data_IF_261029407361
#
_entry.id   IF_261029407361
#
_cell.length_a   1.000
_cell.length_b   1.000
_cell.length_c   1.000
_cell.angle_alpha   90.00
_cell.angle_beta   90.00
_cell.angle_gamma   90.00
#
_symmetry.space_group_name_H-M   'P 1'
#
loop_
_entity.id
_entity.type
_entity.pdbx_description
1 polymer ?
#
# COMPACT_ATOMS: atom_id res chain seq x y z
N UNK A 1 -17.16 -7.28 23.80
CA UNK A 1 -15.98 -8.78 24.27
C UNK A 1 -15.38 -9.04 23.26
N UNK A 2 -14.51 -9.68 23.00
CA UNK A 2 -13.71 -10.23 22.47
C UNK A 2 -14.31 -12.23 22.32
N UNK A 3 -14.35 -12.52 21.24
CA UNK A 3 -14.92 -13.99 21.40
C UNK A 3 -14.14 -14.82 21.48
N UNK A 4 -14.35 -16.17 21.99
CA UNK A 4 -13.73 -17.33 22.31
C UNK A 4 -12.85 -17.22 21.31
N UNK A 5 -12.70 -17.45 20.27
CA UNK A 5 -12.11 -17.43 18.80
C UNK A 5 -10.95 -16.30 18.50
N UNK A 6 -11.11 -15.09 19.20
CA UNK A 6 -10.36 -14.03 18.69
C UNK A 6 -9.91 -14.11 19.69
N UNK A 7 -9.63 -14.35 21.07
CA UNK A 7 -8.87 -14.77 22.19
C UNK A 7 -7.99 -15.86 21.92
N UNK A 8 -8.32 -16.96 21.22
CA UNK A 8 -7.43 -18.13 21.72
C UNK A 8 -6.40 -17.64 20.02
N UNK A 9 -6.99 -17.31 19.15
CA UNK A 9 -6.01 -16.74 17.47
C UNK A 9 -5.45 -15.83 17.81
N UNK A 10 -5.72 -15.04 18.51
CA UNK A 10 -4.65 -13.38 18.43
C UNK A 10 -3.51 -13.51 18.50
N UNK A 11 -3.20 -14.22 20.43
CA UNK A 11 -2.02 -14.50 20.65
C UNK A 11 -0.91 -15.67 19.52
N UNK A 12 -1.54 -16.35 18.57
CA UNK A 12 -0.80 -17.37 17.46
C UNK A 12 -0.59 -16.58 16.16
N UNK A 13 -1.17 -15.65 15.99
CA UNK A 13 -1.37 -14.98 14.70
C UNK A 13 0.56 -13.82 15.29
N UNK A 14 0.20 -13.52 16.34
CA UNK A 14 0.52 -11.96 16.85
C UNK A 14 2.29 -12.74 17.03
N UNK A 15 2.50 -13.78 17.42
CA UNK A 15 3.49 -14.63 17.50
C UNK A 15 3.99 -14.72 16.41
N UNK A 16 3.81 -15.21 15.14
CA UNK A 16 3.98 -15.51 13.94
C UNK A 16 4.44 -14.44 13.18
N UNK A 17 3.13 -13.18 13.60
CA UNK A 17 3.56 -11.84 13.17
C UNK A 17 5.34 -11.23 13.31
N UNK A 18 5.67 -11.37 14.81
CA UNK A 18 6.55 -11.15 15.08
C UNK A 18 7.82 -11.42 14.63
N UNK A 19 7.79 -12.89 14.31
CA UNK A 19 9.11 -13.54 13.67
C UNK A 19 8.69 -13.61 12.19
N UNK A 20 8.04 -13.42 11.42
CA UNK A 20 7.49 -13.02 10.17
C UNK A 20 8.40 -11.49 9.62
N UNK A 21 7.89 -10.34 10.58
CA UNK A 21 7.91 -9.11 10.62
C UNK A 21 9.53 -8.80 10.91
N UNK A 22 9.72 -8.88 11.99
CA UNK A 22 11.65 -8.67 12.67
C UNK A 22 12.52 -9.43 11.72
N UNK A 23 12.10 -10.48 11.02
CA UNK A 23 13.43 -11.45 10.59
C UNK A 23 13.35 -11.65 8.75
N UNK A 24 12.51 -11.97 8.43
CA UNK A 24 12.02 -12.62 6.96
C UNK A 24 11.50 -11.22 6.61
N UNK A 25 10.80 -10.25 6.63
CA UNK A 25 9.90 -9.31 5.86
C UNK A 25 11.23 -8.17 5.49
N UNK A 26 11.94 -7.68 6.66
CA UNK A 26 12.93 -6.88 6.82
C UNK A 26 13.80 -7.34 5.91
N UNK A 27 14.27 -8.49 6.03
CA UNK A 27 15.69 -9.31 5.55
C UNK A 27 15.14 -9.18 3.66
N UNK A 28 14.22 -9.85 3.26
CA UNK A 28 13.61 -10.25 2.07
C UNK A 28 13.39 -8.48 1.10
N UNK A 29 12.58 -6.85 2.13
CA UNK A 29 12.62 -6.39 1.32
C UNK A 29 13.79 -5.17 1.00
N UNK A 30 14.26 -5.06 2.19
CA UNK A 30 16.15 -5.04 1.86
C UNK A 30 16.74 -5.00 1.21
N UNK A 31 17.22 -6.35 0.99
CA UNK A 31 17.70 -7.16 0.54
C UNK A 31 17.51 -7.50 -0.99
N UNK A 32 15.99 -7.57 -1.33
CA UNK A 32 15.73 -7.47 -3.09
C UNK A 32 15.86 -6.08 -3.15
N UNK A 33 15.61 -5.08 -2.73
CA UNK A 33 15.56 -3.53 -2.78
C UNK A 33 16.83 -2.70 -3.67
N UNK A 34 17.98 -3.34 -2.03
CA UNK A 34 19.32 -2.89 -2.31
C UNK A 34 19.66 -3.87 -3.59
N UNK A 35 19.42 -5.21 -3.85
CA UNK A 35 19.70 -6.53 -5.44
C UNK A 35 19.15 -5.47 -6.26
N UNK A 36 18.31 -5.09 -6.68
CA UNK A 36 17.76 -4.37 -7.45
C UNK A 36 18.53 -2.71 -7.80
N UNK A 37 18.80 -2.27 -6.98
CA UNK A 37 18.98 -0.75 -6.99
C UNK A 37 20.59 -0.95 -7.07
N UNK A 38 21.54 -2.22 -7.05
CA UNK A 38 22.72 -2.64 -7.37
C UNK A 38 22.56 -2.74 -9.01
N UNK A 39 22.19 -3.70 -9.44
CA UNK A 39 21.43 -4.47 -10.21
C UNK A 39 21.25 -3.51 -11.60
N UNK A 40 20.24 -2.94 -11.22
CA UNK A 40 20.00 -2.05 -12.46
C UNK A 40 20.30 -0.47 -12.06
N UNK A 41 21.78 -0.05 -11.38
CA UNK A 41 22.44 0.97 -11.29
C UNK A 41 21.54 2.04 -11.08
N UNK A 42 20.48 1.89 -9.95
CA UNK A 42 19.90 3.09 -9.21
C UNK A 42 18.90 3.28 -10.30
N UNK A 43 18.11 2.54 -10.83
CA UNK A 43 17.02 2.93 -11.79
C UNK A 43 16.01 3.80 -11.01
N UNK A 44 15.91 3.85 -9.75
CA UNK A 44 14.70 4.76 -9.01
C UNK A 44 15.45 6.05 -8.63
N UNK A 45 16.35 6.13 -8.64
CA UNK A 45 17.03 7.48 -9.31
C UNK A 45 17.49 8.04 -10.62
N UNK A 46 18.34 7.29 -11.08
CA UNK A 46 18.28 7.28 -12.72
C UNK A 46 17.22 7.87 -13.84
N UNK A 47 16.12 7.04 -13.89
CA UNK A 47 14.87 6.80 -14.48
C UNK A 47 13.63 7.70 -14.15
N UNK A 48 14.20 8.31 -12.48
CA UNK A 48 13.04 9.02 -11.81
C UNK A 48 12.42 10.28 -13.05
N UNK A 49 13.34 11.24 -13.70
CA UNK A 49 12.98 12.31 -14.55
C UNK A 49 12.30 11.68 -15.41
N UNK A 50 12.63 10.49 -15.92
CA UNK A 50 11.65 9.67 -17.23
C UNK A 50 10.44 9.21 -16.88
N UNK A 51 10.37 8.56 -15.66
CA UNK A 51 8.91 8.08 -15.03
C UNK A 51 8.05 9.08 -14.46
N UNK A 52 8.54 10.27 -14.05
CA UNK A 52 7.70 11.66 -13.73
C UNK A 52 7.74 12.25 -14.99
N UNK A 53 8.19 12.34 -16.62
CA UNK A 53 7.54 12.82 -17.46
C UNK A 53 6.67 12.09 -17.94
N UNK A 54 6.65 10.92 -17.79
CA UNK A 54 5.46 9.69 -18.29
C UNK A 54 4.13 10.08 -17.59
N UNK A 55 4.13 10.26 -16.48
CA UNK A 55 2.72 10.26 -15.40
C UNK A 55 2.50 11.53 -15.90
N UNK A 56 3.31 12.92 -15.73
CA UNK A 56 3.10 14.34 -15.78
C UNK A 56 2.90 14.68 -16.94
N UNK A 57 3.85 14.65 -17.69
CA UNK A 57 3.79 15.23 -19.09
C UNK A 57 3.02 15.04 -20.40
N UNK A 58 2.03 14.22 -19.81
CA UNK A 58 1.06 13.79 -21.02
C UNK A 58 -0.07 13.76 -20.12
N UNK A 59 -1.11 14.53 -19.03
CA UNK A 59 -2.10 14.13 -18.45
C UNK A 59 -3.08 14.39 -19.60
N UNK A 60 -3.50 13.23 -19.82
CA UNK A 60 -5.35 13.14 -20.89
C UNK A 60 -5.83 12.69 -19.68
N UNK A 61 -7.06 13.81 -19.06
CA UNK A 61 -8.12 12.92 -17.81
C UNK A 61 -9.00 11.92 -18.89
N UNK A 62 -9.16 12.09 -20.13
CA UNK A 62 -9.90 10.96 -20.95
C UNK A 62 -9.07 10.17 -21.98
N UNK A 63 -8.49 9.07 -21.08
CA UNK A 63 -7.98 7.95 -21.39
C UNK A 63 -8.54 7.60 -23.04
N UNK A 64 -7.77 7.22 -23.98
CA UNK A 64 -8.49 6.97 -25.22
C UNK A 64 -8.55 5.44 -24.81
N UNK A 65 -9.88 4.72 -25.33
CA UNK A 65 -10.36 3.26 -25.04
C UNK A 65 -9.49 2.87 -26.29
N UNK A 66 -8.19 2.07 -25.65
CA UNK A 66 -7.78 0.93 -26.06
C UNK A 66 -8.34 -0.83 -25.72
N UNK A 67 -8.40 -1.40 -26.33
CA UNK A 67 -9.57 -2.87 -26.69
C UNK A 67 -8.68 -3.20 -25.59
N UNK A 68 -9.60 -3.74 -24.09
CA UNK A 68 -9.31 -5.01 -23.22
C UNK A 68 -8.44 -4.50 -22.21
N UNK A 69 -7.36 -3.67 -22.55
CA UNK A 69 -6.77 -3.05 -21.15
C UNK A 69 -7.00 -1.85 -20.57
N UNK A 70 -6.44 -1.45 -19.48
CA UNK A 70 -5.92 0.06 -19.12
C UNK A 70 -5.16 0.72 -19.99
N UNK A 71 -5.26 2.52 -19.94
CA UNK A 71 -4.01 3.31 -20.16
C UNK A 71 -3.13 3.07 -19.00
N UNK A 72 -1.65 3.31 -19.24
CA UNK A 72 -0.90 3.77 -18.38
C UNK A 72 -0.79 4.17 -17.18
N UNK A 73 -1.59 5.35 -17.37
CA UNK A 73 -2.28 6.22 -16.52
C UNK A 73 -3.61 5.49 -15.58
N UNK A 74 -4.17 5.05 -15.97
CA UNK A 74 -4.88 4.28 -15.40
C UNK A 74 -4.93 2.87 -14.73
N UNK A 75 -3.57 2.54 -15.34
CA UNK A 75 -2.84 1.42 -14.29
C UNK A 75 -2.09 1.81 -12.99
N UNK A 76 -1.28 3.23 -13.50
CA UNK A 76 -0.90 3.65 -12.19
C UNK A 76 -2.05 3.97 -11.13
N UNK A 77 -3.22 4.80 -11.48
CA UNK A 77 -3.83 5.22 -10.51
C UNK A 77 -4.62 3.83 -10.00
N UNK A 78 -5.18 2.66 -10.72
CA UNK A 78 -5.13 1.73 -10.00
C UNK A 78 -4.00 1.06 -8.99
N UNK A 79 -3.24 0.94 -9.80
CA UNK A 79 -1.72 1.06 -8.41
C UNK A 79 -1.66 1.69 -7.10
N UNK A 80 -1.99 2.92 -7.89
CA UNK A 80 -1.64 3.91 -6.51
C UNK A 80 -3.01 3.81 -5.71
N UNK A 81 -4.31 3.41 -6.12
CA UNK A 81 -5.47 3.40 -5.61
C UNK A 81 -5.34 2.13 -4.40
N UNK A 82 -4.51 1.09 -4.52
CA UNK A 82 -4.19 0.65 -3.74
C UNK A 82 -2.95 0.54 -2.35
N UNK A 83 -2.40 1.30 -3.00
CA UNK A 83 -0.88 1.76 -2.14
C UNK A 83 -1.57 3.01 -1.27
N UNK A 84 -2.61 3.58 -1.47
CA UNK A 84 -3.22 4.67 -0.91
C UNK A 84 -3.95 4.62 -0.48
N UNK A 85 -3.78 4.14 0.92
CA UNK A 85 -5.19 3.51 1.19
C UNK A 85 -5.22 3.94 2.97
N UNK A 86 -5.73 2.96 3.94
CA UNK A 86 -5.71 3.10 5.33
C UNK A 86 -4.22 3.05 5.65
N UNK A 87 -3.06 2.25 5.07
CA UNK A 87 -1.77 2.54 5.24
C UNK A 87 -1.01 3.91 5.61
N UNK A 88 -1.44 4.55 5.03
CA UNK A 88 -1.24 6.17 5.35
C UNK A 88 -1.61 7.08 6.24
N UNK A 89 -2.90 6.63 6.86
CA UNK A 89 -3.64 7.49 7.93
C UNK A 89 -3.38 6.62 9.22
N UNK A 90 -3.83 5.02 9.08
CA UNK A 90 -4.11 4.49 10.05
C UNK A 90 -2.63 3.78 10.82
N UNK A 91 -2.12 3.33 9.46
CA UNK A 91 -0.96 2.49 9.32
C UNK A 91 0.30 3.35 10.00
N UNK A 92 0.23 4.95 9.42
CA UNK A 92 1.58 5.40 9.85
C UNK A 92 1.46 5.80 11.60
N UNK A 93 0.33 5.98 11.55
CA UNK A 93 -0.30 6.32 13.26
C UNK A 93 -0.04 5.47 13.99
N UNK A 94 -0.20 4.15 13.70
CA UNK A 94 0.06 3.06 14.00
C UNK A 94 1.88 3.17 14.72
N UNK A 95 2.31 2.99 13.10
CA UNK A 95 4.26 2.75 13.15
C UNK A 95 4.71 4.05 14.24
N UNK A 96 4.07 5.25 14.31
CA UNK A 96 4.51 6.57 14.81
C UNK A 96 3.81 6.34 16.67
N UNK A 97 2.82 5.83 16.60
CA UNK A 97 2.59 5.05 18.43
C UNK A 97 3.57 3.83 18.41
N UNK A 98 3.64 2.65 18.18
CA UNK A 98 4.48 1.96 18.45
C UNK A 98 6.31 2.00 18.19
N UNK A 99 6.26 2.31 17.37
CA UNK A 99 7.63 2.59 17.13
C UNK A 99 8.38 3.72 17.44
N UNK A 100 7.64 4.91 17.74
CA UNK A 100 8.03 6.16 17.55
C UNK A 100 8.18 7.28 16.28
N UNK A 101 8.71 8.05 16.59
CA UNK A 101 8.71 9.10 15.34
C UNK A 101 9.75 8.58 14.21
N UNK A 102 10.55 7.91 15.40
CA UNK A 102 11.80 7.48 13.95
C UNK A 102 11.74 6.41 12.86
N UNK A 103 10.35 5.40 13.43
CA UNK A 103 9.95 4.62 12.28
C UNK A 103 9.55 5.22 10.84
N UNK A 104 9.34 6.80 10.77
CA UNK A 104 9.15 7.10 9.80
C UNK A 104 10.65 7.43 8.68
N UNK A 105 11.16 7.31 9.46
CA UNK A 105 12.81 7.56 8.73
C UNK A 105 13.10 5.85 8.29
N UNK A 106 12.82 4.94 8.52
CA UNK A 106 12.97 3.59 8.04
C UNK A 106 11.74 3.38 6.98
N UNK A 107 10.35 3.81 7.22
CA UNK A 107 9.23 3.63 6.28
C UNK A 107 10.38 4.09 4.88
N UNK A 108 10.78 5.58 4.79
CA UNK A 108 11.11 6.25 3.96
C UNK A 108 12.74 5.62 3.63
N UNK A 109 13.66 4.61 4.18
CA UNK A 109 14.63 3.49 3.67
C UNK A 109 13.98 2.58 2.96
N UNK A 110 13.09 1.95 3.35
CA UNK A 110 12.45 0.88 3.07
C UNK A 110 12.09 1.05 1.11
N UNK A 111 11.30 2.40 1.40
CA UNK A 111 10.37 2.59 0.53
C UNK A 111 11.52 3.29 -1.07
N UNK A 112 12.84 3.56 -0.38
CA UNK A 112 13.93 4.32 -1.15
C UNK A 112 14.08 2.83 -2.27
N UNK A 113 14.48 1.93 -1.54
CA UNK A 113 14.78 0.58 -1.75
C UNK A 113 13.73 -0.09 -2.40
N UNK A 114 12.55 -0.07 -2.26
CA UNK A 114 11.07 -0.60 -3.03
C UNK A 114 10.76 0.17 -3.99
N UNK A 115 11.47 1.44 -4.69
CA UNK A 115 11.38 2.44 -5.70
C UNK A 115 11.70 0.80 -6.87
N UNK A 116 12.95 0.13 -6.53
CA UNK A 116 14.06 -0.69 -7.67
C UNK A 116 13.04 -2.14 -7.33
N UNK A 117 12.54 -1.91 -6.50
CA UNK A 117 11.71 -3.42 -6.42
C UNK A 117 10.36 -3.24 -7.27
N UNK A 118 9.48 -2.36 -7.14
CA UNK A 118 8.63 -2.29 -7.88
C UNK A 118 8.60 -1.77 -9.36
N UNK A 119 9.73 -1.26 -9.73
CA UNK A 119 10.43 -1.45 -10.83
C UNK A 119 10.55 -2.84 -11.54
N UNK A 120 11.16 -3.27 -10.61
CA UNK A 120 10.66 -4.98 -11.46
C UNK A 120 10.03 -5.67 -11.61
N UNK A 121 9.35 -5.45 -10.25
CA UNK A 121 7.61 -6.25 -10.15
C UNK A 121 7.07 -6.26 -11.91
N UNK A 122 6.70 -4.55 -12.11
CA UNK A 122 6.12 -3.75 -12.81
C UNK A 122 6.45 -4.03 -14.25
N UNK A 123 8.03 -4.42 -14.21
CA UNK A 123 8.63 -4.24 -15.99
C UNK A 123 8.11 -5.81 -16.04
N UNK A 124 8.61 -7.11 -15.31
CA UNK A 124 8.51 -8.71 -15.34
C UNK A 124 6.49 -8.76 -15.33
N UNK A 125 5.78 -7.83 -14.58
CA UNK A 125 4.15 -8.37 -14.81
C UNK A 125 3.75 -7.67 -16.25
N UNK A 126 4.79 -6.63 -17.41
CA UNK A 126 4.65 -6.26 -18.63
C UNK A 126 4.86 -7.36 -19.30
N UNK A 127 6.26 -8.25 -18.70
CA UNK A 127 7.03 -8.89 -20.23
C UNK A 127 6.58 -10.32 -20.29
N UNK A 128 5.93 -10.40 -19.17
CA UNK A 128 5.31 -11.84 -18.99
C UNK A 128 3.59 -12.02 -19.22
N UNK A 129 2.98 -11.14 -19.28
CA UNK A 129 1.54 -10.96 -19.28
C UNK A 129 0.81 -11.93 -20.56
N UNK A 130 -0.24 -12.43 -20.63
CA UNK A 130 -0.60 -12.95 -21.66
C UNK A 130 -1.63 -12.04 -22.32
N UNK A 131 -1.75 -11.72 -23.56
CA UNK A 131 -3.05 -11.34 -24.30
C UNK A 131 -3.83 -12.44 -24.95
N UNK A 132 -5.08 -12.61 -24.68
CA UNK A 132 -6.00 -13.58 -25.21
C UNK A 132 -6.22 -13.47 -26.36
N UNK A 133 -7.27 -13.97 -27.16
CA UNK A 133 -7.87 -13.86 -28.77
C UNK A 133 -9.11 -12.63 -28.52
N UNK A 134 -9.38 -12.86 -27.28
CA UNK A 134 -10.80 -11.68 -26.91
C UNK A 134 -10.11 -10.31 -26.52
N UNK A 135 -9.18 -10.23 -26.26
CA UNK A 135 -8.44 -9.07 -25.87
C UNK A 135 -8.36 -9.06 -24.25
N UNK A 136 -8.28 -9.95 -23.50
CA UNK A 136 -8.41 -10.02 -22.31
C UNK A 136 -6.62 -10.22 -22.01
N UNK A 137 -6.22 -9.72 -20.87
CA UNK A 137 -4.91 -9.61 -20.46
C UNK A 137 -4.96 -10.07 -18.91
N UNK A 138 -4.04 -11.34 -18.89
CA UNK A 138 -3.90 -12.12 -17.79
C UNK A 138 -2.30 -12.02 -17.44
N UNK A 139 -2.15 -11.60 -16.22
CA UNK A 139 -0.71 -10.84 -15.49
C UNK A 139 -0.81 -11.06 -14.29
N UNK A 140 0.51 -10.64 -13.66
CA UNK A 140 0.97 -10.53 -12.42
C UNK A 140 1.58 -11.83 -12.00
N UNK A 141 2.31 -11.89 -10.71
CA UNK A 141 3.21 -12.54 -10.05
C UNK A 141 3.31 -13.95 -10.89
N UNK A 142 2.27 -14.94 -10.36
CA UNK A 142 1.50 -15.75 -10.90
C UNK A 142 2.81 -16.61 -12.43
N UNK A 143 2.09 -15.17 -13.33
CA UNK A 143 3.18 -15.63 -14.66
C UNK A 143 4.39 -15.47 -14.29
N UNK A 144 5.32 -14.67 -13.88
CA UNK A 144 5.94 -14.44 -13.81
C UNK A 144 7.43 -15.26 -13.09
N UNK A 145 6.53 -16.06 -12.12
CA UNK A 145 6.43 -17.35 -11.00
C UNK A 145 6.80 -18.28 -11.86
N UNK A 146 6.25 -18.69 -12.90
CA UNK A 146 5.89 -19.76 -13.39
C UNK A 146 6.84 -19.58 -14.38
N UNK A 147 7.14 -18.41 -14.82
CA UNK A 147 8.44 -18.55 -16.19
C UNK A 147 9.65 -18.51 -15.46
N UNK A 148 9.88 -18.19 -14.30
CA UNK A 148 11.37 -18.01 -12.98
C UNK A 148 11.62 -19.69 -13.36
N UNK A 149 10.26 -20.96 -12.85
CA UNK A 149 10.22 -21.34 -12.27
C UNK A 149 9.49 -22.81 -13.21
N UNK A 150 9.77 -23.50 -13.88
CA UNK A 150 9.22 -24.67 -14.66
C UNK A 150 8.90 -26.03 -14.26
N UNK A 151 7.83 -26.43 -14.69
CA UNK A 151 7.02 -27.69 -14.10
C UNK A 151 6.33 -27.42 -12.41
N UNK A 152 6.64 -28.31 -11.64
CA UNK A 152 5.93 -28.46 -10.46
C UNK A 152 6.25 -28.04 -9.49
N UNK A 153 7.37 -27.10 -9.02
CA UNK A 153 7.64 -26.23 -8.54
C UNK A 153 7.43 -25.19 -8.73
N UNK A 154 7.19 -24.39 -9.85
CA UNK A 154 7.02 -23.52 -10.35
C UNK A 154 5.13 -23.40 -10.33
N UNK A 155 4.58 -24.23 -10.40
CA UNK A 155 2.53 -24.33 -10.19
C UNK A 155 2.53 -24.28 -8.86
N UNK A 156 3.59 -24.44 -7.92
CA UNK A 156 3.33 -25.00 -6.79
C UNK A 156 3.22 -23.54 -5.93
N UNK A 157 4.15 -22.48 -6.38
CA UNK A 157 4.85 -21.29 -5.52
C UNK A 157 4.21 -20.68 -5.97
N UNK A 158 3.93 -20.38 -7.33
CA UNK A 158 2.49 -19.47 -7.72
C UNK A 158 1.22 -20.07 -7.57
N UNK A 159 0.44 -20.76 -7.25
CA UNK A 159 -0.49 -21.31 -6.64
C UNK A 159 -0.30 -20.91 -4.67
N UNK A 160 0.76 -21.13 -4.70
CA UNK A 160 0.66 -20.43 -2.86
C UNK A 160 0.73 -18.99 -3.07
N UNK A 161 0.91 -18.43 -3.82
CA UNK A 161 1.05 -16.88 -4.36
C UNK A 161 -0.79 -16.77 -4.50
N UNK A 162 -1.07 -17.50 -5.42
CA UNK A 162 -2.66 -16.94 -5.47
C UNK A 162 -3.44 -17.15 -4.78
N UNK A 163 -2.79 -17.92 -3.32
CA UNK A 163 -3.99 -18.28 -2.81
C UNK A 163 -3.58 -17.14 -1.04
N UNK A 164 -2.55 -16.98 -1.03
CA UNK A 164 -2.00 -16.07 -0.33
C UNK A 164 -2.55 -14.51 -0.66
N UNK A 165 -2.48 -14.14 -1.44
CA UNK A 165 -2.87 -12.72 -2.22
C UNK A 165 -4.18 -12.86 -2.33
N UNK A 166 -5.33 -13.70 -2.25
CA UNK A 166 -6.74 -13.90 -2.34
C UNK A 166 -7.21 -13.96 -1.08
N UNK A 167 -6.90 -14.28 0.10
CA UNK A 167 -6.65 -14.57 1.20
C UNK A 167 -6.20 -12.90 1.86
N UNK A 168 -5.26 -12.48 1.59
CA UNK A 168 -4.14 -11.16 1.91
C UNK A 168 -4.87 -9.67 1.65
N UNK A 169 -5.42 -9.78 0.90
CA UNK A 169 -5.73 -8.76 -0.18
C UNK A 169 -7.14 -8.54 -0.03
N UNK A 170 -7.60 -9.87 -1.20
CA UNK A 170 -8.90 -9.73 -1.70
C UNK A 170 -10.34 -10.21 -0.32
N UNK A 171 -9.80 -10.64 0.64
CA UNK A 171 -10.88 -10.46 2.18
C UNK A 171 -9.97 -10.03 2.84
N UNK A 172 -9.11 -10.37 3.72
CA UNK A 172 -8.44 -9.85 5.31
C UNK A 172 -8.01 -8.28 4.89
N UNK A 173 -7.48 -8.15 4.01
CA UNK A 173 -7.02 -6.45 3.44
C UNK A 173 -8.17 -5.97 3.01
N UNK A 174 -9.36 -6.20 2.35
CA UNK A 174 -10.65 -5.43 2.32
C UNK A 174 -11.32 -5.51 3.91
N UNK A 175 -11.26 -6.38 4.65
CA UNK A 175 -11.65 -6.04 6.10
C UNK A 175 -11.11 -5.19 6.66
N UNK A 176 -9.78 -4.69 6.55
CA UNK A 176 -9.19 -3.85 7.39
C UNK A 176 -9.56 -2.25 6.79
N UNK A 177 -9.40 -2.15 5.71
CA UNK A 177 -9.86 -0.80 4.86
C UNK A 177 -11.53 -0.57 5.27
N UNK A 178 -12.41 -1.33 5.43
CA UNK A 178 -14.08 -1.15 5.56
C UNK A 178 -13.50 -1.09 7.02
N UNK A 179 -12.95 -1.67 8.07
CA UNK A 179 -13.04 -1.66 9.41
C UNK A 179 -13.06 -0.38 9.76
N UNK A 180 -11.51 0.39 9.47
CA UNK A 180 -10.56 1.43 9.24
C UNK A 180 -11.95 2.97 8.85
N UNK A 181 -12.60 2.71 7.82
CA UNK A 181 -13.37 3.54 7.41
C UNK A 181 -15.09 3.63 8.73
N UNK A 182 -14.87 2.34 9.06
CA UNK A 182 -16.30 2.29 10.05
C UNK A 182 -16.22 3.11 11.23
N UNK A 183 -14.67 2.66 11.50
CA UNK A 183 -14.43 3.35 13.29
C UNK A 183 -13.99 4.95 12.84
N UNK A 184 -13.49 5.29 11.90
CA UNK A 184 -13.49 6.63 11.73
C UNK A 184 -14.75 7.73 11.28
N UNK A 185 -15.66 6.91 10.54
CA UNK A 185 -16.82 7.35 10.26
C UNK A 185 -17.96 7.51 11.88
N UNK A 186 -18.01 6.27 12.89
CA UNK A 186 -18.37 6.37 13.64
C UNK A 186 -17.90 7.61 14.62
N UNK A 187 -16.34 7.66 14.74
CA UNK A 187 -15.91 8.32 15.60
C UNK A 187 -16.19 10.14 15.26
N UNK A 188 -16.58 10.20 13.79
CA UNK A 188 -16.41 11.63 13.44
C UNK A 188 -17.83 12.18 13.24
N UNK A 189 -18.87 11.15 12.84
CA UNK A 189 -20.23 11.47 12.68
C UNK A 189 -21.12 10.68 13.82
N UNK A 190 -20.85 9.80 14.34
CA UNK A 190 -21.66 9.18 15.49
C UNK A 190 -22.24 8.06 14.57
N UNK A 191 -22.10 7.51 13.36
CA UNK A 191 -22.83 6.79 12.10
C UNK A 191 -22.15 5.30 12.65
N UNK A 192 -23.16 4.24 12.67
CA UNK A 192 -22.45 2.98 13.37
C UNK A 192 -22.00 2.27 12.27
N UNK A 193 -20.71 1.67 12.72
CA UNK A 193 -19.76 1.00 11.87
C UNK A 193 -20.65 -0.24 10.93
N UNK A 194 -21.63 -0.80 11.34
CA UNK A 194 -22.44 -1.78 10.60
C UNK A 194 -23.32 -1.02 9.66
N UNK A 195 -23.62 0.29 10.00
CA UNK A 195 -24.33 0.83 8.74
C UNK A 195 -23.45 0.88 7.86
N UNK A 196 -22.41 1.95 8.03
CA UNK A 196 -21.28 2.18 6.92
C UNK A 196 -20.75 0.66 6.20
N UNK A 197 -20.83 -0.17 6.82
CA UNK A 197 -20.68 -1.81 5.91
C UNK A 197 -21.75 -1.33 5.14
N UNK A 198 -22.76 -1.63 5.45
CA UNK A 198 -24.28 -1.26 4.37
C UNK A 198 -24.16 -0.28 3.11
N UNK A 199 -23.07 0.36 3.37
CA UNK A 199 -23.31 1.06 2.32
C UNK A 199 -22.29 0.96 1.34
N UNK A 200 -20.94 0.50 2.23
CA UNK A 200 -19.93 0.06 1.00
C UNK A 200 -19.86 -1.32 0.46
N UNK A 201 -20.83 -2.13 0.92
CA UNK A 201 -21.40 -3.20 0.23
C UNK A 201 -22.09 -2.99 -1.51
N UNK A 202 -22.69 -1.94 -0.85
CA UNK A 202 -24.04 -1.46 -2.04
C UNK A 202 -23.23 -0.83 -3.14
N UNK A 203 -22.05 0.17 -2.71
CA UNK A 203 -21.49 0.57 -3.74
C UNK A 203 -20.76 0.31 -4.37
N UNK A 204 -19.83 -1.10 -4.02
CA UNK A 204 -18.87 -2.31 -4.38
C UNK A 204 -19.19 -3.15 -4.95
N UNK A 205 -20.57 -3.35 -5.35
CA UNK A 205 -21.39 -4.49 -5.80
C UNK A 205 -21.21 -3.53 -6.56
N UNK A 206 -21.85 -2.98 -7.11
CA UNK A 206 -22.41 -2.00 -8.53
C UNK A 206 -21.14 -1.84 -9.11
N UNK A 207 -19.71 -1.72 -8.16
CA UNK A 207 -18.68 -1.02 -9.20
C UNK A 207 -17.94 -2.80 -9.30
N UNK A 208 -18.03 -3.45 -8.51
CA UNK A 208 -17.43 -5.06 -9.05
C UNK A 208 -18.18 -5.66 -10.09
N UNK A 209 -19.48 -5.57 -10.57
CA UNK A 209 -20.15 -5.93 -11.27
C UNK A 209 -19.83 -5.54 -12.81
N UNK A 210 -19.58 -4.50 -13.01
CA UNK A 210 -18.95 -3.53 -14.16
C UNK A 210 -17.81 -3.85 -14.54
N UNK A 211 -16.99 -4.56 -13.92
CA UNK A 211 -15.80 -5.42 -14.40
C UNK A 211 -14.70 -4.88 -14.08
N UNK A 212 -13.32 -4.63 -14.79
CA UNK A 212 -12.35 -3.98 -14.68
C UNK A 212 -12.43 -2.36 -15.28
N UNK A 213 -13.25 -2.11 -16.27
CA UNK A 213 -13.32 -1.23 -16.76
C UNK A 213 -13.67 0.22 -16.03
N UNK A 214 -15.14 -0.07 -15.60
CA UNK A 214 -15.37 0.60 -14.78
C UNK A 214 -14.72 0.56 -13.67
N UNK A 215 -13.72 0.13 -12.71
CA UNK A 215 -12.78 -0.19 -11.71
C UNK A 215 -11.94 1.38 -11.60
N UNK A 216 -11.35 0.66 -13.06
CA UNK A 216 -10.43 1.83 -13.89
C UNK A 216 -10.69 3.29 -13.69
N UNK A 217 -11.92 3.51 -14.06
CA UNK A 217 -12.83 4.72 -14.37
C UNK A 217 -13.25 5.57 -13.30
N UNK A 218 -13.32 4.71 -11.94
CA UNK A 218 -13.25 5.19 -10.48
C UNK A 218 -12.02 5.55 -10.16
N UNK A 219 -11.08 4.48 -10.34
CA UNK A 219 -9.80 4.69 -9.89
C UNK A 219 -9.36 6.12 -10.37
N UNK A 220 -9.59 5.96 -11.76
CA UNK A 220 -8.78 7.39 -12.63
C UNK A 220 -9.19 8.74 -12.53
N UNK A 221 -10.26 8.96 -11.59
CA UNK A 221 -10.74 10.17 -10.92
C UNK A 221 -10.87 10.49 -9.67
N UNK A 222 -11.00 9.15 -9.02
CA UNK A 222 -10.76 9.36 -7.22
C UNK A 222 -9.68 9.72 -7.00
N UNK A 223 -8.50 8.76 -7.46
CA UNK A 223 -7.37 9.06 -6.91
C UNK A 223 -6.41 10.54 -6.87
N UNK A 224 -6.72 11.27 -8.25
CA UNK A 224 -6.19 12.81 -7.93
C UNK A 224 -6.72 13.50 -7.51
N UNK A 225 -8.64 13.36 -7.18
CA UNK A 225 -9.03 14.00 -5.78
C UNK A 225 -8.83 13.42 -4.35
N UNK A 226 -8.93 12.68 -4.29
CA UNK A 226 -8.39 12.65 -2.79
C UNK A 226 -7.10 12.82 -2.31
N UNK A 227 -6.11 12.46 -3.32
CA UNK A 227 -4.79 12.96 -2.96
C UNK A 227 -5.07 14.70 -2.84
N UNK A 228 -5.17 15.58 -3.44
CA UNK A 228 -5.30 16.73 -3.85
C UNK A 228 -5.82 17.04 -2.22
N UNK A 229 -6.80 16.93 -2.38
CA UNK A 229 -8.10 17.14 -0.68
C UNK A 229 -7.15 16.60 0.25
N UNK A 230 -6.63 15.81 0.42
CA UNK A 230 -5.36 15.42 1.46
C UNK A 230 -4.46 16.21 1.85
N UNK A 231 -3.79 16.31 0.25
CA UNK A 231 -2.50 17.57 0.07
C UNK A 231 -3.08 18.59 0.95
N UNK A 232 -3.89 19.47 0.25
CA UNK A 232 -4.32 20.86 0.43
C UNK A 232 -4.74 20.85 2.18
N UNK A 233 -5.60 20.14 3.07
CA UNK A 233 -5.36 19.57 3.91
C UNK A 233 -4.48 20.01 5.08
N UNK A 234 -3.63 18.83 4.88
CA UNK A 234 -2.15 18.48 5.38
C UNK A 234 -1.39 19.62 5.38
N UNK A 235 -1.25 20.78 4.33
CA UNK A 235 -0.76 21.84 3.94
C UNK A 235 -0.97 22.72 4.78
N UNK A 236 -2.37 23.13 4.73
CA UNK A 236 -2.97 23.89 5.98
C UNK A 236 -2.35 23.56 7.42
N UNK A 237 -2.39 22.30 7.86
CA UNK A 237 -1.88 22.33 9.23
C UNK A 237 -0.18 22.62 9.23
N UNK A 238 0.47 22.07 8.10
CA UNK A 238 1.86 22.64 8.54
C UNK A 238 2.20 23.92 8.18
N UNK A 239 1.64 24.75 7.47
CA UNK A 239 1.56 25.77 7.55
C UNK A 239 1.35 26.69 8.83
N UNK A 240 0.04 26.26 9.91
CA UNK A 240 -0.04 26.47 11.15
C UNK A 240 1.12 26.23 12.13
N UNK A 241 1.90 24.94 11.63
CA UNK A 241 2.56 24.71 12.76
C UNK A 241 4.38 24.48 12.00
N UNK A 242 4.56 25.48 11.03
CA UNK A 242 5.57 25.82 10.53
C UNK A 242 6.53 25.99 11.85
N UNK A 243 6.65 26.69 12.78
CA UNK A 243 7.48 26.38 14.06
C UNK A 243 8.16 25.48 14.40
N UNK A 244 7.28 24.19 14.15
CA UNK A 244 7.77 23.14 15.03
C UNK A 244 8.58 22.18 13.90
N UNK A 245 8.39 22.14 12.21
CA UNK A 245 8.51 21.11 11.36
C UNK A 245 10.31 21.01 11.44
N UNK A 246 10.82 22.23 11.95
CA UNK A 246 12.37 21.79 12.20
C UNK A 246 12.55 20.76 13.31
N UNK A 247 11.67 20.99 14.44
CA UNK A 247 12.06 20.33 15.52
C UNK A 247 11.43 18.40 15.39
N UNK A 248 10.57 18.48 14.19
CA UNK A 248 9.68 17.42 13.80
C UNK A 248 10.79 16.38 13.03
N UNK A 249 11.57 16.99 12.00
CA UNK A 249 12.24 16.61 10.97
C UNK A 249 13.68 15.79 12.23
N UNK A 250 14.01 16.98 12.99
CA UNK A 250 15.22 16.49 14.16
C UNK A 250 14.84 15.06 15.13
N UNK A 251 13.24 14.88 15.30
CA UNK A 251 13.12 13.86 16.38
C UNK A 251 11.96 12.60 14.83
N UNK A 252 12.59 12.64 14.33
CA UNK A 252 12.45 11.49 13.07
C UNK A 252 13.58 10.89 12.64
N UNK A 253 14.64 11.58 12.54
CA UNK A 253 16.18 11.38 12.71
C UNK A 253 16.58 10.98 13.56
N UNK A 254 17.02 11.72 14.74
CA UNK A 254 17.03 11.50 16.22
C UNK A 254 16.61 9.84 16.71
N UNK A 255 15.26 9.34 16.41
CA UNK A 255 14.72 8.79 16.82
C UNK A 255 14.78 7.66 15.93
N UNK A 256 15.26 7.65 15.09
CA UNK A 256 15.62 6.66 13.93
C UNK A 256 16.45 5.54 14.73
N UNK A 257 17.67 6.47 15.59
CA UNK A 257 18.79 6.00 15.92
C UNK A 257 19.36 5.94 17.41
N UNK A 258 18.33 7.05 18.03
CA UNK A 258 18.24 7.49 19.60
C UNK A 258 16.38 7.12 19.98
N UNK A 259 16.18 6.14 19.99
CA UNK A 259 15.06 5.93 20.31
C UNK A 259 14.56 6.34 21.86
N UNK A 260 13.81 7.24 22.13
CA UNK A 260 13.04 7.31 24.07
C UNK A 260 12.96 5.65 24.19
N UNK A 261 13.98 5.38 25.41
CA UNK A 261 13.67 3.96 25.72
C UNK A 261 11.95 3.90 26.34
N UNK A 262 11.45 3.01 26.10
CA UNK A 262 10.37 2.39 27.10
C UNK A 262 10.47 2.16 27.90
N UNK A 263 9.89 2.41 28.86
CA UNK A 263 10.25 1.68 30.52
C UNK A 263 10.27 0.37 30.62
N UNK A 264 11.61 -0.04 31.36
CA UNK A 264 11.78 -1.31 30.96
C UNK A 264 12.28 -2.27 29.66
N UNK A 265 12.32 -1.32 28.78
CA UNK A 265 13.11 -2.08 27.08
C UNK A 265 14.46 -1.03 27.06
N UNK A 266 15.70 -1.87 26.64
CA UNK A 266 16.53 -1.84 26.68
C UNK A 266 16.96 -0.81 24.97
N UNK A 267 17.56 -0.01 24.73
CA UNK A 267 18.07 1.04 23.74
C UNK A 267 18.05 0.17 22.43
N UNK A 268 18.56 -1.42 22.26
CA UNK A 268 18.49 -1.94 20.69
C UNK A 268 17.19 -2.52 21.01
N UNK A 269 16.20 -2.55 21.71
CA UNK A 269 14.68 -3.33 21.48
C UNK A 269 13.91 -2.23 20.64
N UNK A 270 14.06 -0.81 20.98
CA UNK A 270 13.40 0.85 20.63
C UNK A 270 13.38 0.53 19.37
N UNK A 271 15.24 0.59 18.85
CA UNK A 271 15.77 0.72 17.49
C UNK A 271 15.08 -0.76 16.85
N UNK A 272 15.38 -1.58 17.17
CA UNK A 272 14.48 -2.74 16.50
C UNK A 272 12.75 -2.67 16.29
N UNK A 273 12.21 -2.11 17.06
CA UNK A 273 10.65 -1.94 16.83
C UNK A 273 10.52 -0.55 15.73
N UNK A 274 11.50 0.69 16.28
CA UNK A 274 11.48 1.66 14.75
C UNK A 274 11.71 0.90 13.57
N UNK A 275 12.39 -0.02 12.87
CA UNK A 275 12.69 -0.74 11.99
C UNK A 275 11.29 -1.83 11.84
N UNK A 276 11.38 -2.68 12.32
CA UNK A 276 10.31 -3.24 12.32
C UNK A 276 9.26 -2.90 12.06
N UNK A 277 8.04 -2.02 12.69
CA UNK A 277 7.09 -0.73 12.41
C UNK A 277 7.30 -0.11 11.33
N UNK A 278 8.53 0.83 10.58
CA UNK A 278 8.87 1.12 9.72
C UNK A 278 8.45 -0.08 8.33
N UNK A 279 9.32 -1.15 8.31
CA UNK A 279 9.45 -2.16 7.49
C UNK A 279 7.63 -2.70 6.87
N UNK A 280 7.00 -3.10 8.15
CA UNK A 280 5.88 -3.65 8.12
C UNK A 280 4.67 -2.64 7.58
N UNK A 281 4.98 -1.27 8.20
CA UNK A 281 4.19 -0.30 7.48
C UNK A 281 4.07 0.30 6.07
N UNK A 282 5.12 0.03 5.95
CA UNK A 282 6.03 0.67 4.85
C UNK A 282 5.45 -0.23 3.45
N UNK A 283 5.85 -1.73 3.82
CA UNK A 283 5.16 -2.64 2.93
C UNK A 283 3.77 -2.39 2.74
N UNK A 284 3.12 -2.52 3.87
CA UNK A 284 1.61 -2.15 3.75
C UNK A 284 1.08 -0.70 2.75
N UNK A 285 1.97 0.17 2.68
CA UNK A 285 1.43 1.60 2.17
C UNK A 285 1.64 1.37 0.88
N UNK A 286 3.14 0.86 0.35
CA UNK A 286 3.81 0.89 -1.01
C UNK A 286 3.78 -0.13 -1.72
N UNK A 287 3.38 -1.18 -1.63
CA UNK A 287 3.27 -2.67 -1.38
C UNK A 287 4.28 -2.76 -2.47
N UNK A 288 5.34 -2.41 -2.53
CA UNK A 288 6.91 -2.98 -3.40
C UNK A 288 7.49 -3.96 -2.60
N UNK A 289 7.58 -5.41 -3.46
CA UNK A 289 7.65 -6.66 -3.27
C UNK A 289 6.26 -7.38 -2.56
N UNK A 290 5.63 -6.94 -2.33
CA UNK A 290 4.11 -7.81 -2.37
C UNK A 290 3.79 -8.61 -3.16
N UNK A 291 3.90 -8.37 -5.05
CA UNK A 291 3.57 -9.03 -5.43
C UNK A 291 1.92 -8.38 -5.89
N UNK A 292 1.64 -7.33 -5.08
CA UNK A 292 0.29 -7.10 -5.46
C UNK A 292 -0.26 -5.80 -6.95
N UNK A 293 0.59 -5.05 -7.24
CA UNK A 293 0.82 -3.75 -7.94
C UNK A 293 1.08 -4.20 -9.43
N UNK A 294 1.91 -5.56 -9.11
CA UNK A 294 1.74 -6.07 -10.59
C UNK A 294 0.59 -6.25 -11.51
N UNK A 295 0.09 -6.67 -10.80
CA UNK A 295 -1.65 -7.00 -11.04
C UNK A 295 -2.40 -5.64 -12.53
N UNK A 296 -2.15 -4.30 -11.49
CA UNK A 296 -2.39 -3.43 -12.21
C UNK A 296 -1.56 -2.97 -13.50
N UNK A 297 0.09 -3.00 -12.99
CA UNK A 297 1.23 -2.68 -14.04
C UNK A 297 0.50 -3.78 -15.59
N UNK A 298 0.30 -4.92 -15.17
CA UNK A 298 0.25 -6.10 -16.24
C UNK A 298 -1.05 -5.64 -17.10
N UNK A 299 -2.18 -4.75 -16.95
CA UNK A 299 -2.86 -3.94 -17.90
C UNK A 299 -2.92 -3.19 -18.02
N UNK A 300 -1.31 -2.42 -18.17
CA UNK A 300 -1.86 -0.74 -18.62
C UNK A 300 -0.71 -1.71 -20.24
N UNK A 301 -1.67 -0.90 -21.32
CA UNK A 301 -1.05 -0.93 -22.98
C UNK A 301 0.56 0.39 -22.71
N UNK A 302 1.31 -0.61 -22.83
CA UNK A 302 2.46 0.41 -23.04
C UNK A 302 3.70 -0.19 -24.37
N UNK A 303 4.34 0.64 -25.16
CA UNK A 303 5.25 -0.02 -25.98
C UNK A 303 6.46 -1.38 -25.45
N UNK A 304 6.65 -1.03 -24.30
CA UNK A 304 7.92 -1.64 -23.55
C UNK A 304 8.32 -1.47 -21.96
N UNK A 305 8.42 -2.82 -21.49
CA UNK A 305 8.30 -3.18 -20.07
C UNK A 305 9.17 -2.05 -19.29
N UNK A 306 9.88 -1.31 -19.73
CA UNK A 306 10.85 -0.46 -19.08
C UNK A 306 9.77 0.62 -18.66
N UNK A 307 8.57 1.27 -19.85
CA UNK A 307 8.24 2.06 -19.78
C UNK A 307 7.00 2.45 -18.34
N UNK A 308 6.43 1.13 -18.06
CA UNK A 308 5.49 1.13 -16.87
C UNK A 308 6.32 0.60 -15.23
N UNK A 309 7.27 -0.07 -15.66
CA UNK A 309 7.98 -0.02 -14.54
C UNK A 309 8.28 1.78 -14.14
N UNK A 310 9.20 2.57 -15.08
CA UNK A 310 9.73 3.76 -14.42
C UNK A 310 8.23 4.57 -13.84
N UNK A 311 7.12 4.18 -14.33
CA UNK A 311 5.56 4.77 -13.62
C UNK A 311 5.40 4.35 -12.63
N UNK A 312 5.78 3.20 -12.20
CA UNK A 312 5.69 2.59 -10.81
C UNK A 312 6.64 2.85 -10.04
N UNK A 313 8.04 3.22 -10.38
CA UNK A 313 8.75 4.07 -9.48
C UNK A 313 8.12 5.19 -9.14
N UNK A 314 7.45 6.17 -9.77
CA UNK A 314 6.36 7.22 -9.69
C UNK A 314 5.29 7.07 -8.52
N UNK A 315 4.54 6.16 -8.76
CA UNK A 315 4.05 5.70 -7.48
C UNK A 315 4.14 5.36 -6.28
N UNK A 316 5.15 4.51 -6.52
CA UNK A 316 5.73 4.29 -4.64
C UNK A 316 6.13 5.65 -3.84
N UNK A 317 6.78 7.19 -5.09
CA UNK A 317 7.38 7.82 -4.22
C UNK A 317 6.13 9.11 -4.45
N UNK A 318 5.24 9.13 -4.91
CA UNK A 318 3.66 9.65 -4.19
C UNK A 318 3.09 9.53 -3.13
N UNK A 319 3.41 8.00 -2.98
CA UNK A 319 2.65 7.29 -1.92
C UNK A 319 3.68 7.63 -0.56
N UNK A 320 4.64 7.72 -0.74
CA UNK A 320 5.62 7.08 0.59
C UNK A 320 6.34 8.72 0.73
N UNK A 321 6.68 9.52 -0.57
CA UNK A 321 7.23 10.32 0.16
C UNK A 321 6.86 12.13 0.01
N UNK A 322 5.52 12.04 -0.52
CA UNK A 322 4.70 12.68 -0.78
C UNK A 322 3.56 12.45 0.31
N UNK A 323 2.49 12.09 0.02
CA UNK A 323 1.11 11.78 1.14
C UNK A 323 1.54 10.81 2.49
N UNK A 324 2.25 10.01 2.68
CA UNK A 324 2.90 9.43 3.62
C UNK A 324 3.30 10.60 4.52
N UNK A 325 4.41 11.33 4.04
CA UNK A 325 5.49 11.89 4.50
C UNK A 325 4.41 13.34 5.35
N UNK A 326 3.61 13.62 4.59
CA UNK A 326 2.58 15.01 4.57
C UNK A 326 1.98 14.22 6.17
N UNK A 327 1.47 13.18 6.25
CA UNK A 327 0.77 12.40 7.50
C UNK A 327 1.61 12.32 8.10
N UNK A 328 2.68 11.74 8.35
CA UNK A 328 3.45 11.77 9.23
C UNK A 328 4.16 12.96 9.94
N UNK A 329 4.30 14.07 9.07
CA UNK A 329 4.62 15.45 9.43
C UNK A 329 3.66 16.06 9.97
N UNK A 330 2.12 16.12 9.83
CA UNK A 330 1.30 17.01 10.21
C UNK A 330 0.98 15.87 11.81
N UNK A 331 0.73 14.45 11.96
CA UNK A 331 0.88 14.29 13.73
C UNK A 331 2.06 14.08 14.54
N UNK A 332 3.07 14.47 13.84
CA UNK A 332 4.56 14.35 14.74
C UNK A 332 4.39 16.16 15.07
N UNK A 333 4.39 17.30 14.00
CA UNK A 333 4.27 18.47 14.18
C UNK A 333 3.43 18.84 15.44
N UNK A 334 2.29 18.24 15.61
CA UNK A 334 0.99 18.65 16.02
C UNK A 334 1.37 18.02 17.65
N UNK A 335 1.51 16.69 17.54
CA UNK A 335 0.75 15.97 18.71
C UNK A 335 2.57 15.56 19.18
N UNK A 336 3.29 15.16 18.92
CA UNK A 336 4.61 14.95 19.60
C UNK A 336 6.08 16.56 19.78
N UNK A 337 5.27 17.46 18.50
CA UNK A 337 6.84 18.65 18.74
C UNK A 337 5.93 19.54 19.93
N UNK A 338 7.06 20.42 20.18
CA UNK A 338 6.84 21.51 21.35
C UNK A 338 5.73 21.10 22.33
N UNK A 339 4.43 21.58 22.04
CA UNK A 339 3.46 21.50 23.16
C UNK A 339 2.15 20.23 23.29
N UNK A 340 2.76 19.39 22.21
CA UNK A 340 2.14 18.70 21.86
C UNK A 340 1.66 17.77 23.48
N UNK A 341 0.44 16.91 22.98
CA UNK A 341 0.33 15.97 24.24
C UNK A 341 0.93 14.98 24.68
N UNK A 342 1.90 14.65 23.19
CA UNK A 342 2.37 13.28 23.38
C UNK A 342 4.16 13.82 23.27
N UNK A 343 4.47 14.90 23.33
CA UNK A 343 5.57 15.69 24.02
C UNK A 343 6.36 14.99 24.74
N UNK A 344 7.70 14.43 24.42
CA UNK A 344 8.61 13.71 25.53
C UNK A 344 8.36 12.24 25.40
N UNK A 345 7.40 11.69 24.98
CA UNK A 345 6.84 10.34 24.37
C UNK A 345 7.63 9.68 23.18
N UNK A 346 8.45 8.43 23.54
CA UNK A 346 8.86 8.07 22.47
C UNK A 346 8.06 6.81 21.70
N UNK A 347 8.26 5.65 21.51
CA UNK A 347 7.77 4.22 21.27
C UNK A 347 6.67 4.07 22.41
N UNK A 348 5.50 2.94 22.21
CA UNK A 348 4.75 2.67 22.27
C UNK A 348 3.64 3.95 23.51
N UNK A 349 3.58 4.73 22.86
CA UNK A 349 2.54 5.80 23.28
C UNK A 349 0.70 5.48 22.92
N UNK A 350 0.72 4.41 22.93
CA UNK A 350 -0.69 4.16 22.36
C UNK A 350 -1.59 4.09 24.14
N UNK A 351 -2.53 4.57 24.14
CA UNK A 351 -3.57 4.51 25.09
C UNK A 351 -5.17 4.47 25.09
N UNK A 352 -5.85 4.89 26.09
CA UNK A 352 -7.16 5.04 25.75
C UNK A 352 -7.53 6.56 24.73
N UNK A 353 -6.93 6.82 24.93
CA UNK A 353 -7.03 8.21 24.23
C UNK A 353 -6.76 8.49 22.67
N UNK A 354 -5.16 7.74 22.53
CA UNK A 354 -5.08 7.76 21.49
C UNK A 354 -4.20 6.35 21.09
N UNK A 355 -5.40 6.03 19.79
CA UNK A 355 -4.74 4.62 19.20
C UNK A 355 -4.60 5.30 17.57
N UNK A 356 -4.43 4.11 16.99
CA UNK A 356 -4.04 4.05 15.50
C UNK A 356 -5.18 4.59 14.59
N UNK A 357 -6.26 4.40 14.94
CA UNK A 357 -7.52 5.16 13.82
C UNK A 357 -7.89 6.15 14.05
N UNK A 358 -7.78 7.13 15.47
CA UNK A 358 -8.17 8.37 16.08
C UNK A 358 -7.39 9.34 15.68
N UNK A 359 -5.54 8.94 15.85
CA UNK A 359 -4.46 9.68 15.95
C UNK A 359 -4.23 10.69 14.87
N UNK A 360 -4.72 10.58 13.63
CA UNK A 360 -4.84 11.47 13.00
C UNK A 360 -6.26 12.43 12.52
N UNK A 361 -7.31 11.99 13.52
CA UNK A 361 -8.19 12.94 13.49
C UNK A 361 -7.72 13.82 14.72
N UNK A 362 -7.34 13.49 15.79
CA UNK A 362 -6.65 14.34 16.87
C UNK A 362 -6.05 15.20 16.21
N UNK A 363 -4.69 14.82 15.20
CA UNK A 363 -3.86 15.95 14.89
C UNK A 363 -4.12 17.01 14.22
N UNK A 364 -5.62 16.51 13.00
CA UNK A 364 -5.98 17.08 12.26
C UNK A 364 -7.18 18.95 12.90
N UNK A 365 -7.31 17.96 14.10
CA UNK A 365 -8.35 18.57 14.84
C UNK A 365 -7.52 19.77 15.63
N UNK A 366 -6.46 19.66 16.22
CA UNK A 366 -5.46 20.51 16.66
C UNK A 366 -5.67 22.18 15.92
N UNK A 367 -5.70 21.75 14.77
CA UNK A 367 -5.67 23.21 14.05
C UNK A 367 -7.19 23.42 13.30
N UNK A 368 -8.04 22.81 13.26
CA UNK A 368 -9.19 22.66 12.35
C UNK A 368 -10.67 22.54 13.78
N UNK A 369 -9.85 22.63 15.08
CA UNK A 369 -11.00 22.30 15.95
C UNK A 369 -11.77 20.63 15.77
N UNK A 370 -11.77 19.63 17.16
CA UNK A 370 -11.83 18.37 17.06
C UNK A 370 -12.71 17.88 15.64
N UNK A 371 -14.30 18.31 15.80
CA UNK A 371 -14.90 18.11 14.94
C UNK A 371 -14.69 18.40 13.61
N UNK A 372 -14.57 19.12 13.06
CA UNK A 372 -13.58 19.46 11.76
C UNK A 372 -12.50 18.94 11.15
N UNK A 373 -11.81 18.56 12.08
CA UNK A 373 -10.44 17.60 11.70
C UNK A 373 -10.99 15.94 11.68
N UNK A 374 -11.57 15.49 12.76
CA UNK A 374 -12.21 14.15 12.47
C UNK A 374 -13.08 14.00 11.11
N UNK A 375 -14.00 15.37 10.87
CA UNK A 375 -14.82 14.99 9.63
C UNK A 375 -13.99 14.98 8.45
N UNK A 376 -12.58 15.61 8.27
CA UNK A 376 -12.24 15.96 7.41
C UNK A 376 -11.20 14.55 6.91
N UNK A 377 -10.33 13.94 8.04
CA UNK A 377 -9.81 12.78 8.33
C UNK A 377 -10.27 11.94 7.62
N UNK A 378 -12.17 11.45 7.92
CA UNK A 378 -12.76 10.37 8.01
C UNK A 378 -13.53 10.29 6.81
N UNK A 379 -13.68 11.79 6.03
CA UNK A 379 -14.17 11.75 4.62
C UNK A 379 -12.92 11.43 3.37
N UNK A 380 -11.06 11.73 3.36
CA UNK A 380 -9.79 11.38 3.38
C UNK A 380 -10.30 9.93 3.57
N UNK A 381 -9.69 9.43 4.37
CA UNK A 381 -9.96 8.09 4.89
C UNK A 381 -11.36 6.94 4.46
N UNK A 382 -12.07 7.54 4.08
CA UNK A 382 -13.59 6.93 3.51
C UNK A 382 -12.54 6.49 1.86
N UNK A 383 -12.18 7.78 0.89
CA UNK A 383 -11.64 8.04 -0.38
C UNK A 383 -10.50 7.19 -0.41
N UNK A 384 -9.60 7.13 0.29
CA UNK A 384 -8.30 6.34 0.05
C UNK A 384 -8.99 4.88 0.63
N UNK A 385 -9.34 4.28 1.55
CA UNK A 385 -9.69 2.86 2.08
C UNK A 385 -10.68 2.42 0.71
N UNK A 386 -11.78 3.27 0.41
CA UNK A 386 -12.65 2.86 -0.70
C UNK A 386 -12.03 2.34 -1.95
N UNK A 387 -11.08 3.09 -2.19
CA UNK A 387 -10.31 2.98 -3.86
C UNK A 387 -9.39 1.95 -3.61
N UNK A 388 -8.59 1.31 -2.18
CA UNK A 388 -8.00 0.42 -2.15
C UNK A 388 -8.52 -0.76 -2.23
N UNK A 389 -9.98 -0.68 -1.44
CA UNK A 389 -10.89 -1.84 -1.06
C UNK A 389 -11.43 -2.63 -3.14
N UNK A 390 -11.48 -1.61 -3.91
CA UNK A 390 -11.27 -1.59 -5.31
C UNK A 390 -10.67 -2.64 -6.02
N UNK A 391 -9.32 -1.62 -5.80
CA UNK A 391 -7.97 -2.47 -6.51
C UNK A 391 -7.78 -3.89 -5.73
N UNK A 392 -7.13 -3.77 -4.58
CA UNK A 392 -7.22 -5.17 -4.32
C UNK A 392 -8.60 -6.01 -3.87
N UNK A 393 -9.59 -5.99 -4.35
CA UNK A 393 -10.72 -7.11 -4.92
C UNK A 393 -10.51 -7.50 -6.07
N UNK A 394 -9.83 -6.32 -7.09
CA UNK A 394 -9.29 -6.86 -8.75
C UNK A 394 -8.45 -7.84 -8.29
N UNK A 395 -7.54 -7.44 -8.18
CA UNK A 395 -5.91 -8.32 -7.28
C UNK A 395 -6.37 -9.96 -7.05
N UNK A 396 -7.43 -9.83 -6.15
CA UNK A 396 -8.35 -11.09 -5.50
C UNK A 396 -8.62 -12.11 -6.71
N UNK A 397 -9.74 -11.34 -7.41
CA UNK A 397 -10.54 -11.86 -7.91
C UNK A 397 -9.46 -12.70 -9.43
N UNK A 398 -8.15 -11.37 -9.48
CA UNK A 398 -7.38 -12.14 -11.09
C UNK A 398 -6.70 -13.79 -10.49
N UNK A 399 -6.59 -13.81 -9.09
CA UNK A 399 -6.00 -14.79 -8.45
C UNK A 399 -6.76 -15.97 -8.36
N UNK A 400 -8.34 -15.73 -8.00
CA UNK A 400 -9.13 -16.20 -7.61
C UNK A 400 -9.65 -17.05 -9.18
N UNK A 401 -9.44 -16.31 -10.30
CA UNK A 401 -9.78 -16.99 -11.47
C UNK A 401 -8.73 -17.83 -11.73
N UNK A 402 -7.68 -17.33 -11.38
CA UNK A 402 -5.95 -18.46 -12.26
C UNK A 402 -6.20 -19.61 -11.42
N UNK A 403 -6.66 -19.73 -10.31
CA UNK A 403 -6.73 -21.20 -9.05
C UNK A 403 -8.08 -21.98 -9.85
N UNK A 404 -8.94 -21.17 -10.00
CA UNK A 404 -10.66 -21.90 -10.05
C UNK A 404 -11.11 -21.63 -11.38
N UNK A 405 -10.69 -21.04 -12.36
CA UNK A 405 -11.22 -20.37 -13.76
C UNK A 405 -12.55 -19.41 -14.04
N UNK A 406 -12.46 -18.97 -14.60
CA UNK A 406 -13.85 -17.56 -15.13
C UNK A 406 -14.77 -17.73 -13.93
N UNK A 407 -15.61 -18.85 -14.15
CA UNK A 407 -16.27 -19.23 -13.00
C UNK A 407 -16.24 -18.61 -11.46
N UNK A 408 -15.28 -18.97 -10.90
CA UNK A 408 -14.99 -18.34 -9.71
C UNK A 408 -15.29 -16.85 -9.55
N UNK A 409 -15.20 -16.25 -10.59
CA UNK A 409 -15.45 -14.99 -10.37
C UNK A 409 -16.64 -14.06 -9.40
N UNK A 410 -17.81 -14.91 -9.68
CA UNK A 410 -19.20 -14.47 -8.90
C UNK A 410 -19.21 -14.78 -7.67
N UNK A 411 -18.86 -15.87 -7.50
CA UNK A 411 -17.93 -16.39 -6.06
C UNK A 411 -17.35 -15.60 -5.07
N UNK A 412 -16.28 -15.32 -5.99
CA UNK A 412 -15.30 -14.82 -5.02
C UNK A 412 -15.76 -13.04 -4.62
N UNK A 413 -16.76 -12.74 -5.92
CA UNK A 413 -17.20 -11.34 -5.25
C UNK A 413 -18.46 -11.25 -4.55
N UNK A 414 -19.35 -12.14 -4.22
CA UNK A 414 -19.99 -12.79 -3.23
C UNK A 414 -19.40 -12.74 -1.95
N UNK A 415 -18.07 -13.40 -1.71
CA UNK A 415 -17.37 -13.23 -0.41
C UNK A 415 -16.19 -12.74 -0.16
N UNK A 416 -16.14 -11.66 -0.80
CA UNK A 416 -15.80 -10.48 -0.85
C UNK A 416 -16.40 -9.46 -0.63
N UNK A 417 -17.71 -9.13 -0.66
CA UNK A 417 -18.76 -8.42 -0.06
C UNK A 417 -19.14 -8.57 1.18
N UNK A 418 -19.49 -9.99 1.46
CA UNK A 418 -19.55 -10.57 2.98
C UNK A 418 -18.23 -9.87 3.70
N UNK A 419 -16.95 -10.32 3.40
CA UNK A 419 -15.73 -9.89 4.23
C UNK A 419 -15.26 -8.53 4.60
N UNK A 420 -16.11 -7.27 3.61
CA UNK A 420 -16.21 -6.13 3.96
C UNK A 420 -16.82 -5.66 4.26
N UNK A 421 -17.69 -6.68 4.66
CA UNK A 421 -19.71 -6.05 5.75
C UNK A 421 -18.76 -6.64 7.04
N UNK A 422 -18.31 -7.72 7.38
CA UNK A 422 -17.69 -8.41 8.45
C UNK A 422 -16.58 -7.31 9.09
N UNK A 423 -15.28 -6.94 8.25
CA UNK A 423 -14.59 -5.84 8.49
C UNK A 423 -15.31 -4.99 9.36
N UNK A 424 -16.62 -4.00 9.20
CA UNK A 424 -16.86 -3.29 9.92
C UNK A 424 -17.15 -3.58 11.27
N UNK A 425 -17.40 -4.82 11.41
CA UNK A 425 -18.37 -5.57 13.06
C UNK A 425 -17.34 -6.20 13.61
N UNK A 426 -15.86 -6.09 13.32
CA UNK A 426 -14.65 -6.99 13.81
C UNK A 426 -13.50 -5.97 14.41
N UNK A 427 -13.09 -7.31 15.33
CA UNK A 427 -12.12 -6.10 16.19
C UNK A 427 -11.16 -5.83 15.24
N UNK A 428 -10.82 -4.72 15.34
CA UNK A 428 -9.46 -3.78 14.44
C UNK A 428 -8.49 -4.59 14.63
N UNK A 429 -7.91 -5.04 15.86
CA UNK A 429 -6.17 -5.84 16.15
C UNK A 429 -6.69 -6.75 15.75
N UNK A 430 -7.33 -7.73 15.46
CA UNK A 430 -7.48 -9.08 15.12
C UNK A 430 -7.51 -9.14 13.38
N UNK A 431 -7.88 -7.88 12.81
CA UNK A 431 -8.34 -7.92 11.32
C UNK A 431 -6.90 -7.43 10.71
N UNK A 432 -6.24 -6.51 11.83
CA UNK A 432 -4.74 -6.43 11.30
C UNK A 432 -3.80 -7.30 11.32
N UNK A 433 -3.96 -7.70 12.20
CA UNK A 433 -2.62 -8.53 12.81
C UNK A 433 -3.21 -10.10 11.59
N UNK A 434 -3.81 -10.46 11.20
CA UNK A 434 -4.45 -11.91 10.00
C UNK A 434 -4.14 -10.91 8.59
N UNK A 435 -4.52 -9.54 8.44
CA UNK A 435 -3.90 -9.07 7.14
C UNK A 435 -2.79 -8.91 7.32
N UNK A 436 -1.79 -8.64 7.87
CA UNK A 436 -0.23 -8.81 8.07
C UNK A 436 0.39 -9.61 7.95
N UNK A 437 0.24 -11.18 8.58
CA UNK A 437 0.21 -12.18 8.27
C UNK A 437 0.81 -12.92 7.40
N UNK A 438 -0.89 -12.45 6.68
CA UNK A 438 -1.06 -13.09 5.25
C UNK A 438 -0.42 -12.47 4.12
N UNK A 439 -0.18 -10.62 3.89
CA UNK A 439 0.54 -10.15 3.57
C UNK A 439 2.29 -10.28 3.42
N UNK A 440 2.51 -10.91 4.51
CA UNK A 440 4.67 -11.20 4.92
C UNK A 440 4.20 -12.52 4.23
N UNK A 441 3.51 -13.56 4.45
CA UNK A 441 3.74 -14.62 3.38
C UNK A 441 3.06 -14.57 2.11
N UNK A 442 2.76 -13.94 0.69
CA UNK A 442 2.70 -13.67 -0.13
C UNK A 442 4.41 -13.11 -0.82
N UNK A 443 5.00 -12.06 0.18
CA UNK A 443 6.11 -11.81 0.22
C UNK A 443 7.32 -12.57 -0.40
N UNK A 444 7.41 -13.71 0.23
CA UNK A 444 7.91 -14.89 -0.11
C UNK A 444 8.52 -15.34 -1.50
N UNK A 445 7.21 -15.80 -1.96
CA UNK A 445 7.38 -16.20 -3.44
C UNK A 445 7.57 -15.46 -4.36
N UNK A 446 7.31 -14.52 -4.16
CA UNK A 446 7.64 -13.32 -4.99
C UNK A 446 8.71 -12.70 -4.97
N UNK A 447 9.61 -12.57 -3.81
CA UNK A 447 10.95 -12.35 -3.66
C UNK A 447 11.89 -13.33 -4.38
N UNK A 448 11.07 -14.44 -4.40
CA UNK A 448 12.36 -15.45 -4.67
C UNK A 448 12.06 -15.69 -6.39
N UNK A 449 11.23 -15.56 -7.19
CA UNK A 449 10.58 -15.52 -8.49
C UNK A 449 11.48 -13.89 -9.04
N UNK A 450 11.63 -12.61 -8.53
CA UNK A 450 12.64 -11.27 -8.57
C UNK A 450 13.57 -11.87 -8.53
N UNK A 451 13.70 -12.21 -7.63
CA UNK A 451 16.17 -12.88 -7.58
C UNK A 451 16.06 -14.22 -8.66
N UNK A 452 15.37 -14.56 -8.94
CA UNK A 452 15.63 -15.50 -10.18
C UNK A 452 15.21 -15.15 -11.46
N UNK A 453 14.69 -13.66 -11.64
CA UNK A 453 14.41 -13.41 -12.83
C UNK A 453 15.22 -11.94 -13.40
N UNK A 454 16.22 -11.72 -12.52
CA UNK A 454 17.19 -10.38 -12.18
C UNK A 454 17.77 -10.00 -14.14
N UNK A 455 18.09 -10.84 -14.27
CA UNK A 455 18.57 -10.53 -15.48
C UNK A 455 17.70 -10.09 -16.86
N UNK A 456 16.23 -10.52 -16.56
CA UNK A 456 15.11 -9.80 -17.70
C UNK A 456 14.95 -8.08 -17.33
N UNK A 457 15.05 -8.36 -16.10
CA UNK A 457 14.60 -6.94 -15.61
C UNK A 457 16.03 -5.97 -15.90
N UNK A 458 17.34 -6.34 -15.38
CA UNK A 458 18.53 -5.52 -16.06
C UNK A 458 17.97 -5.09 -17.27
N UNK A 459 17.91 -6.16 -18.60
CA UNK A 459 17.73 -6.46 -19.87
C UNK A 459 16.80 -4.58 -20.12
N UNK A 460 16.43 -4.78 -19.68
CA UNK A 460 14.97 -3.71 -19.82
C UNK A 460 15.38 -2.44 -19.46
N UNK A 461 16.01 -2.68 -18.16
CA UNK A 461 16.79 -1.44 -17.38
C UNK A 461 17.78 -0.56 -17.92
N UNK A 462 18.75 -1.61 -18.68
CA UNK A 462 19.58 -0.63 -20.09
C UNK A 462 19.18 -0.47 -21.25
N UNK A 463 17.67 -0.45 -21.76
CA UNK A 463 17.09 -0.35 -23.25
C UNK A 463 17.04 1.70 -22.77
N UNK A 464 18.11 2.30 -23.60
CA UNK A 464 17.99 3.55 -23.87
C UNK A 464 16.17 3.49 -24.85
N UNK A 465 15.87 4.83 -24.30
CA UNK A 465 14.50 5.45 -25.64
C UNK A 465 15.58 5.83 -26.99
N UNK A 466 15.95 4.69 -27.37
CA UNK A 466 16.80 4.94 -28.71
C UNK A 466 15.54 4.72 -30.37
N UNK A 467 14.30 4.54 -29.62
CA UNK A 467 13.28 4.49 -30.62
C UNK A 467 12.23 5.66 -30.67
N UNK A 468 12.26 6.94 -29.74
CA UNK A 468 11.69 7.76 -30.30
C UNK A 468 12.26 8.92 -31.05
N UNK A 469 13.22 8.47 -31.53
CA UNK A 469 14.32 9.22 -32.87
C UNK A 469 13.92 8.95 -34.09
N UNK A 470 13.39 8.04 -34.50
CA UNK A 470 13.68 7.77 -36.03
C UNK A 470 12.14 7.66 -36.70
N UNK A 471 11.43 8.37 -36.48
CA UNK A 471 10.15 8.73 -37.33
C UNK A 471 10.15 10.09 -37.34
N UNK A 472 10.58 11.00 -37.79
CA UNK A 472 10.78 12.07 -38.45
C UNK A 472 12.14 12.13 -39.44
N UNK A 473 11.86 11.99 -40.24
CA UNK A 473 12.65 11.97 -41.78
C UNK A 473 12.52 11.26 -42.99
#
# INVERSE_FOLDING_TARGET
MASSFETTLFPIVQTINEYLSNYVLVILLLGVGIWYTIKTRCVQVRCFKEGWNRVFGNITLNGKKSGGGMSSFQALATAIAAQVGTGIIVGVAGAILTGGPGAVFWMWVISFFGMATIYAEATLAQETRIVELDGTIKGGPVYYITTAFQGKFGKFLAGFFAVAITLALGFMGCMVQSNSIGATMETAFGIPSWVVGIVLIVICAFIFLGGVQRLASVTEKVVPLMAAVFLFGGLIVLVVRIKYIPETFAMIFRYAFEPQAIVGGGFGYAIRLAISQGAKRGLFSNEAGMGSTPHAHALANVKNPHEQGTVAIIGVFIDMFVILTLNALVIISTLYAGDGPLAGCGAAALSSTFNKTNLAQCAFGTVFGYKAGSMFVAICLFFFAFSTILSWNLFGKINMVYLFGKKSANVYTLLALIFIFLGTTMSNDLVWELSDMLNQLMVIPNAIALLALTSHVVKHSHTPDRLSGRENG
#
